data_IF_154804080966
#
_entry.id   IF_154804080966
#
_cell.length_a   1.000
_cell.length_b   1.000
_cell.length_c   1.000
_cell.angle_alpha   90.00
_cell.angle_beta   90.00
_cell.angle_gamma   90.00
#
_symmetry.space_group_name_H-M   'P 1'
#
loop_
_entity.id
_entity.type
_entity.pdbx_description
1 polymer ?
#
# COMPACT_ATOMS: atom_id res chain seq x y z
N UNK A 1 0.18 30.83 -6.16
CA UNK A 1 -1.40 30.40 -5.76
C UNK A 1 -1.43 29.09 -5.32
N UNK A 2 -0.50 27.76 -5.92
CA UNK A 2 -0.47 26.82 -5.19
C UNK A 2 0.23 26.39 -3.71
N UNK A 3 1.74 27.19 -3.91
CA UNK A 3 2.41 27.40 -2.27
C UNK A 3 1.52 27.98 -1.64
N UNK A 4 0.30 28.74 -1.36
CA UNK A 4 -0.20 29.68 -0.35
C UNK A 4 -1.55 28.39 -0.30
N UNK A 5 -2.05 27.77 -1.47
CA UNK A 5 -2.90 26.95 -0.82
C UNK A 5 -2.82 25.57 0.11
N UNK A 6 -1.16 25.06 0.27
CA UNK A 6 -0.70 23.97 0.64
C UNK A 6 -0.33 24.49 1.93
N UNK A 7 0.34 25.82 2.34
CA UNK A 7 0.53 26.27 3.55
C UNK A 7 0.25 25.45 4.48
N UNK A 8 1.09 25.34 5.50
CA UNK A 8 1.08 24.98 6.82
C UNK A 8 0.05 25.97 7.69
N UNK A 9 -1.05 25.77 8.77
CA UNK A 9 -1.96 26.80 8.94
C UNK A 9 -1.03 27.54 9.94
N UNK A 10 -1.24 28.40 10.44
CA UNK A 10 -0.36 29.34 11.51
C UNK A 10 -1.07 28.41 12.86
N UNK A 11 -0.41 28.19 13.98
CA UNK A 11 -0.20 27.98 14.93
C UNK A 11 -1.55 28.69 15.39
N UNK A 12 -2.72 28.47 16.17
CA UNK A 12 -3.80 29.42 16.93
C UNK A 12 -3.66 28.94 18.54
N UNK A 13 -3.58 30.36 19.10
CA UNK A 13 -3.90 30.63 20.57
C UNK A 13 -3.95 29.39 21.28
N UNK A 14 -3.33 28.79 22.18
CA UNK A 14 -4.07 27.94 23.16
C UNK A 14 -5.46 27.45 23.89
N UNK A 15 -5.61 26.57 23.94
CA UNK A 15 -7.12 26.33 24.47
C UNK A 15 -6.73 26.32 26.07
N UNK A 16 -7.88 26.74 26.53
CA UNK A 16 -8.15 26.24 28.19
C UNK A 16 -7.84 24.66 28.35
N UNK A 17 -7.59 24.53 29.54
CA UNK A 17 -6.93 23.37 30.15
C UNK A 17 -7.98 22.60 30.37
N UNK A 18 -9.39 22.89 30.69
CA UNK A 18 -10.32 21.84 30.38
C UNK A 18 -11.11 21.76 29.38
N UNK A 19 -10.72 22.55 28.05
CA UNK A 19 -11.01 22.46 26.69
C UNK A 19 -10.05 21.38 25.85
N UNK A 20 -8.90 21.47 25.93
CA UNK A 20 -7.24 20.49 25.70
C UNK A 20 -8.09 18.91 26.80
N UNK A 21 -8.71 18.86 27.71
CA UNK A 21 -8.75 17.67 28.39
C UNK A 21 -9.75 16.71 27.53
N UNK A 22 -10.91 17.30 27.04
CA UNK A 22 -12.24 17.05 26.17
C UNK A 22 -11.54 17.11 24.57
N UNK A 23 -11.20 17.56 24.22
CA UNK A 23 -11.23 18.03 22.75
C UNK A 23 -9.71 17.07 22.54
N UNK A 24 -8.55 17.08 23.23
CA UNK A 24 -7.70 16.57 22.43
C UNK A 24 -7.89 14.68 22.20
N UNK A 25 -8.53 14.13 22.96
CA UNK A 25 -8.85 12.19 22.84
C UNK A 25 -9.61 12.64 21.42
N UNK A 26 -10.86 13.45 21.11
CA UNK A 26 -11.48 13.04 20.45
C UNK A 26 -10.73 13.34 18.79
N UNK A 27 -9.95 14.65 19.07
CA UNK A 27 -9.27 14.84 17.58
C UNK A 27 -8.48 14.30 17.69
N UNK A 28 -7.85 13.29 18.06
CA UNK A 28 -6.84 11.98 17.90
C UNK A 28 -7.58 10.97 17.35
N UNK A 29 -8.68 10.57 17.70
CA UNK A 29 -9.71 9.50 17.32
C UNK A 29 -10.28 10.15 15.93
N UNK A 30 -10.90 11.21 15.66
CA UNK A 30 -10.93 11.71 14.61
C UNK A 30 -9.81 11.67 13.32
N UNK A 31 -8.94 11.83 13.37
CA UNK A 31 -7.98 12.40 12.55
C UNK A 31 -7.13 10.86 12.05
N UNK A 32 -7.19 9.69 13.17
CA UNK A 32 -7.41 8.71 12.37
C UNK A 32 -8.13 7.98 11.65
N UNK A 33 -9.26 8.43 12.14
CA UNK A 33 -10.36 7.90 10.73
C UNK A 33 -9.74 8.27 9.87
N UNK A 34 -9.87 9.50 9.80
CA UNK A 34 -9.64 10.95 8.75
C UNK A 34 -8.70 9.82 7.53
N UNK A 35 -7.20 9.76 8.14
CA UNK A 35 -5.92 8.89 7.49
C UNK A 35 -6.64 7.66 6.95
N UNK A 36 -7.08 7.07 7.89
CA UNK A 36 -7.50 5.71 7.75
C UNK A 36 -8.62 5.48 6.61
N UNK A 37 -9.67 6.63 6.55
CA UNK A 37 -10.92 6.49 5.40
C UNK A 37 -10.30 6.77 4.24
N UNK A 38 -9.35 8.19 4.17
CA UNK A 38 -8.20 8.59 3.30
C UNK A 38 -7.46 7.84 2.48
N UNK A 39 -6.53 6.98 2.85
CA UNK A 39 -5.95 6.18 2.87
C UNK A 39 -6.53 5.26 1.85
N UNK A 40 -7.78 4.40 2.29
CA UNK A 40 -8.65 3.74 2.04
C UNK A 40 -9.32 4.21 0.59
N UNK A 41 -9.70 4.96 0.81
CA UNK A 41 -10.26 5.81 -0.63
C UNK A 41 -9.32 5.68 -2.07
N UNK A 42 -8.11 5.97 -1.44
CA UNK A 42 -6.84 5.84 -2.92
C UNK A 42 -7.18 4.54 -3.03
N UNK A 43 -7.01 3.23 -2.83
CA UNK A 43 -6.93 1.74 -2.74
C UNK A 43 -8.18 1.97 -3.37
N UNK A 44 -9.45 2.23 -3.80
CA UNK A 44 -10.37 2.33 -4.00
C UNK A 44 -10.34 2.36 -6.15
N UNK A 45 -9.51 2.91 -6.17
CA UNK A 45 -8.93 3.39 -7.44
C UNK A 45 -7.75 3.08 -8.30
N UNK A 46 -7.04 2.41 -7.14
CA UNK A 46 -5.59 2.01 -7.41
C UNK A 46 -5.81 1.02 -8.62
N UNK A 47 -6.13 -0.20 -8.14
CA UNK A 47 -6.46 -1.56 -9.36
C UNK A 47 -7.22 -1.74 -9.70
N UNK A 48 -8.04 -0.86 -10.74
CA UNK A 48 -9.33 -0.69 -11.22
C UNK A 48 -8.91 -1.87 -12.67
N UNK A 49 -7.36 -1.27 -13.14
CA UNK A 49 -7.92 -2.49 -13.90
C UNK A 49 -7.31 -3.72 -13.84
N UNK A 50 -6.50 -3.76 -12.94
CA UNK A 50 -6.48 -5.50 -12.45
C UNK A 50 -7.10 -5.93 -12.07
N UNK A 51 -8.23 -5.69 -11.48
CA UNK A 51 -9.69 -5.96 -11.28
C UNK A 51 -10.69 -6.47 -12.24
N UNK A 52 -10.88 -5.56 -13.09
CA UNK A 52 -11.09 -5.66 -14.28
C UNK A 52 -10.36 -6.34 -15.45
N UNK A 53 -9.39 -7.17 -14.63
CA UNK A 53 -8.58 -7.58 -16.37
C UNK A 53 -9.14 -8.91 -16.77
N UNK A 54 -9.89 -9.43 -16.48
CA UNK A 54 -10.92 -10.70 -16.54
C UNK A 54 -12.10 -10.15 -17.62
N UNK A 55 -12.66 -9.53 -17.50
CA UNK A 55 -13.61 -8.23 -18.21
C UNK A 55 -12.89 -7.41 -19.78
N UNK A 56 -11.94 -6.63 -19.56
CA UNK A 56 -11.06 -5.93 -20.37
C UNK A 56 -10.33 -6.80 -21.27
N UNK A 57 -11.41 -6.56 -23.03
CA UNK A 57 -10.67 -7.17 -23.86
C UNK A 57 -9.26 -6.57 -24.59
N UNK A 58 -8.27 -6.88 -23.63
CA UNK A 58 -6.92 -6.63 -23.65
C UNK A 58 -6.24 -7.50 -23.23
N UNK A 59 -4.85 -7.90 -23.94
CA UNK A 59 -3.47 -8.76 -23.93
C UNK A 59 -2.91 -8.49 -22.57
N UNK A 60 -2.34 -9.53 -21.70
CA UNK A 60 -1.73 -9.56 -20.46
C UNK A 60 -0.94 -8.37 -20.86
N UNK A 61 -0.19 -8.04 -22.38
CA UNK A 61 0.79 -7.47 -21.80
C UNK A 61 0.43 -5.96 -22.02
N UNK A 62 -0.76 -5.65 -22.50
CA UNK A 62 -1.41 -4.13 -22.49
C UNK A 62 -1.62 -4.10 -21.43
N UNK A 63 -1.97 -4.70 -20.43
CA UNK A 63 -2.76 -4.52 -19.06
C UNK A 63 -1.36 -4.07 -18.22
N UNK A 64 -0.13 -5.02 -18.70
CA UNK A 64 0.74 -4.83 -18.27
C UNK A 64 1.38 -3.48 -18.15
N UNK A 65 1.73 -2.78 -19.65
CA UNK A 65 1.86 -1.50 -19.90
C UNK A 65 1.01 -0.04 -18.98
N UNK A 66 0.05 -0.30 -19.17
CA UNK A 66 -1.06 0.54 -18.03
C UNK A 66 -0.93 0.35 -16.50
N UNK A 67 -0.26 -0.81 -16.38
CA UNK A 67 -0.70 -0.86 -14.84
C UNK A 67 1.12 -0.66 -14.57
N UNK A 68 1.94 -0.99 -14.98
CA UNK A 68 3.15 -0.88 -14.66
C UNK A 68 3.67 0.62 -15.16
N UNK A 69 3.04 1.68 -15.70
CA UNK A 69 2.82 2.94 -16.15
C UNK A 69 2.72 3.98 -14.35
N UNK A 70 1.63 3.03 -14.13
CA UNK A 70 0.98 3.98 -12.87
C UNK A 70 1.80 3.25 -11.59
N UNK A 71 2.57 2.43 -11.63
CA UNK A 71 3.61 2.05 -10.56
C UNK A 71 5.04 2.78 -10.76
N UNK A 72 5.06 2.87 -11.59
CA UNK A 72 6.57 3.77 -12.00
C UNK A 72 6.06 5.62 -11.38
N UNK A 73 4.89 5.78 -12.27
CA UNK A 73 5.03 7.28 -11.43
C UNK A 73 4.49 7.03 -10.08
N UNK A 74 3.81 6.27 -9.70
CA UNK A 74 3.57 5.89 -8.19
C UNK A 74 5.22 6.79 -7.22
N UNK A 75 6.01 5.25 -7.29
CA UNK A 75 7.13 4.97 -7.02
C UNK A 75 8.17 6.43 -7.06
N UNK A 76 8.05 7.26 -8.20
CA UNK A 76 8.83 8.37 -8.27
C UNK A 76 7.85 9.45 -7.42
N UNK A 77 6.79 9.72 -7.48
CA UNK A 77 5.55 10.84 -7.01
C UNK A 77 5.77 10.37 -5.46
N UNK A 78 5.89 9.33 -4.84
CA UNK A 78 5.89 9.14 -3.27
C UNK A 78 7.27 9.84 -2.65
N UNK A 79 8.39 10.09 -3.12
CA UNK A 79 9.28 10.08 -3.05
C UNK A 79 9.28 12.03 -2.99
N UNK A 80 8.91 12.89 -4.26
CA UNK A 80 8.61 13.94 -3.92
C UNK A 80 7.59 14.45 -3.49
N UNK A 81 6.47 13.73 -3.07
CA UNK A 81 4.86 13.67 -2.65
C UNK A 81 5.72 13.96 -0.59
N UNK A 82 6.40 13.14 -0.48
CA UNK A 82 7.22 12.95 0.41
C UNK A 82 7.45 14.88 1.18
N UNK A 83 8.35 14.88 0.59
CA UNK A 83 9.19 16.31 0.82
C UNK A 83 8.19 17.60 0.52
N UNK A 84 7.53 17.38 -0.50
CA UNK A 84 5.87 18.49 -0.25
C UNK A 84 5.04 17.95 0.50
N UNK A 85 4.82 17.35 1.24
CA UNK A 85 3.91 16.58 2.31
C UNK A 85 4.04 17.30 3.72
N UNK A 86 5.97 17.36 3.75
CA UNK A 86 6.57 17.45 5.25
C UNK A 86 6.64 19.01 5.05
N UNK A 87 6.17 19.78 4.13
CA UNK A 87 5.99 21.64 3.94
C UNK A 87 4.65 22.13 4.06
N UNK A 88 3.39 21.03 3.60
CA UNK A 88 2.27 20.80 3.68
C UNK A 88 1.51 20.96 4.79
N UNK A 89 0.06 21.75 4.52
CA UNK A 89 -0.95 21.38 5.15
C UNK A 89 -1.60 20.14 5.02
N UNK A 90 -1.43 19.17 6.14
CA UNK A 90 -2.13 17.66 5.42
C UNK A 90 -3.71 17.71 5.19
N UNK A 91 -4.18 18.54 6.04
CA UNK A 91 -5.72 18.88 5.97
C UNK A 91 -6.10 19.15 4.48
N UNK A 92 -5.04 19.68 3.96
CA UNK A 92 -5.60 19.99 2.22
C UNK A 92 -4.88 19.15 1.02
N UNK A 93 -3.54 18.48 1.45
CA UNK A 93 -3.06 17.34 0.96
C UNK A 93 -3.31 16.43 0.68
N UNK A 94 -3.73 15.39 1.46
CA UNK A 94 -4.36 14.13 1.48
C UNK A 94 -5.68 14.31 0.72
N UNK A 95 -6.84 14.97 0.87
CA UNK A 95 -7.82 15.08 0.24
C UNK A 95 -7.79 15.46 -1.13
N UNK A 96 -6.82 16.74 -1.22
CA UNK A 96 -7.30 16.86 -2.89
C UNK A 96 -6.35 15.96 -3.37
N UNK A 97 -5.44 15.15 -3.05
CA UNK A 97 -4.45 14.24 -3.87
C UNK A 97 -5.73 13.05 -4.38
N UNK A 98 -6.48 12.91 -3.21
CA UNK A 98 -7.72 11.38 -3.22
C UNK A 98 -8.68 12.07 -4.37
N UNK A 99 -9.02 13.66 -4.00
CA UNK A 99 -9.93 13.72 -5.00
C UNK A 99 -9.78 13.78 -6.24
N UNK A 100 -8.05 14.25 -7.12
CA UNK A 100 -7.80 14.44 -8.37
C UNK A 100 -7.26 12.80 -9.03
N UNK A 101 -7.36 11.88 -7.73
CA UNK A 101 -7.31 10.64 -7.64
C UNK A 101 -8.48 10.37 -8.33
N UNK A 102 -9.56 10.04 -7.85
CA UNK A 102 -10.78 9.99 -7.77
C UNK A 102 -11.47 10.80 -9.36
N UNK A 103 -10.86 11.96 -9.43
CA UNK A 103 -11.59 12.33 -11.13
C UNK A 103 -10.81 12.13 -12.11
N UNK A 104 -9.81 11.82 -11.77
CA UNK A 104 -9.65 10.45 -12.95
C UNK A 104 -9.46 9.55 -13.22
N UNK A 105 -10.22 8.17 -12.47
CA UNK A 105 -10.97 7.50 -12.38
C UNK A 105 -11.87 7.62 -13.21
N UNK A 106 -12.77 8.81 -12.93
CA UNK A 106 -14.47 9.20 -13.53
C UNK A 106 -14.07 9.86 -15.18
N UNK A 107 -13.07 10.19 -15.29
CA UNK A 107 -12.94 10.38 -16.98
C UNK A 107 -12.35 9.19 -17.38
N UNK A 108 -11.85 8.59 -17.09
CA UNK A 108 -11.20 7.19 -17.68
C UNK A 108 -12.96 6.60 -17.97
N UNK A 109 -14.06 6.75 -17.12
CA UNK A 109 -15.01 5.90 -17.39
C UNK A 109 -15.79 7.06 -18.05
N UNK A 110 -15.72 7.94 -18.26
CA UNK A 110 -16.80 9.17 -18.84
C UNK A 110 -16.11 9.15 -20.57
N UNK A 111 -15.12 9.24 -20.87
CA UNK A 111 -14.49 9.81 -22.38
C UNK A 111 -14.38 8.41 -22.86
N UNK A 112 -14.88 7.77 -23.56
CA UNK A 112 -14.84 6.55 -23.77
C UNK A 112 -14.03 6.37 -25.09
N UNK A 113 -12.96 7.13 -25.49
CA UNK A 113 -12.01 7.27 -26.18
C UNK A 113 -10.91 6.55 -25.49
N UNK A 114 -10.35 6.62 -24.28
CA UNK A 114 -9.85 6.36 -23.42
C UNK A 114 -9.52 5.15 -22.92
N UNK A 115 -10.33 3.98 -22.67
CA UNK A 115 -10.59 2.77 -22.33
C UNK A 115 -10.37 1.98 -23.98
N UNK A 116 -10.57 2.59 -25.06
CA UNK A 116 -10.40 2.17 -26.52
C UNK A 116 -9.29 2.65 -26.82
N UNK A 117 -8.22 3.11 -26.69
CA UNK A 117 -6.77 3.92 -26.77
C UNK A 117 -5.74 3.22 -25.66
N UNK A 118 -5.07 2.48 -26.16
CA UNK A 118 -4.16 1.50 -24.94
C UNK A 118 -3.39 3.28 -24.38
N UNK A 119 -2.45 4.43 -25.22
CA UNK A 119 -1.81 5.21 -25.30
C UNK A 119 -2.50 6.35 -24.19
N UNK A 120 -3.72 6.62 -24.22
CA UNK A 120 -4.55 7.50 -23.69
C UNK A 120 -5.09 6.92 -22.14
N UNK A 121 -5.09 5.71 -21.95
CA UNK A 121 -5.68 4.72 -20.87
C UNK A 121 -4.52 4.72 -20.25
N UNK A 122 -3.34 4.24 -20.96
CA UNK A 122 -1.71 4.77 -20.42
C UNK A 122 -1.18 6.16 -19.51
N UNK A 123 -1.52 6.94 -20.41
CA UNK A 123 -1.65 8.00 -19.74
C UNK A 123 -2.56 8.58 -18.73
N UNK A 124 -3.24 8.44 -18.27
CA UNK A 124 -4.57 8.15 -17.38
C UNK A 124 -3.89 7.48 -16.49
N UNK A 125 -3.08 6.17 -16.40
CA UNK A 125 -2.94 5.61 -15.10
C UNK A 125 -1.83 6.22 -15.17
N UNK A 126 -0.36 6.43 -15.94
CA UNK A 126 0.63 7.26 -15.54
C UNK A 126 0.10 8.21 -14.07
N UNK A 127 -1.14 9.34 -14.96
CA UNK A 127 -1.22 10.35 -14.07
C UNK A 127 -1.84 10.22 -12.68
N UNK A 128 -2.88 8.74 -12.85
CA UNK A 128 -3.36 8.51 -11.42
C UNK A 128 -2.27 7.76 -10.57
N UNK A 129 -1.21 7.15 -11.16
CA UNK A 129 -0.51 7.02 -10.08
C UNK A 129 0.62 7.75 -9.46
N UNK A 130 1.29 8.78 -10.20
CA UNK A 130 1.83 10.54 -10.02
C UNK A 130 0.37 10.75 -8.30
N UNK A 131 -0.60 10.77 -8.86
CA UNK A 131 -1.83 11.41 -7.94
C UNK A 131 -1.76 10.70 -6.54
N UNK A 132 -1.99 9.19 -6.77
CA UNK A 132 -1.80 8.27 -5.62
C UNK A 132 -0.48 8.15 -4.79
N UNK A 133 0.75 8.88 -4.98
CA UNK A 133 1.59 9.09 -4.45
C UNK A 133 1.28 10.04 -3.38
N UNK A 134 0.66 11.38 -2.78
CA UNK A 134 -0.12 12.21 -2.74
C UNK A 134 -0.62 11.06 -0.86
N UNK A 135 -0.44 10.53 -1.36
CA UNK A 135 -2.08 9.18 -0.27
C UNK A 135 -1.31 8.99 0.91
N UNK A 136 -0.04 8.63 1.36
CA UNK A 136 1.04 7.99 2.16
C UNK A 136 1.66 9.20 2.90
N UNK A 137 2.45 10.15 2.34
CA UNK A 137 3.33 11.10 3.25
C UNK A 137 2.40 11.48 3.79
N UNK A 138 1.43 12.11 4.11
CA UNK A 138 0.84 13.30 4.72
C UNK A 138 -0.05 12.34 6.16
N UNK A 139 -0.20 10.91 5.68
CA UNK A 139 -0.72 10.00 6.56
C UNK A 139 0.01 9.81 7.55
N UNK A 140 1.40 9.67 7.06
CA UNK A 140 2.48 9.19 8.31
C UNK A 140 2.86 10.69 8.52
N UNK A 141 3.06 11.84 8.11
CA UNK A 141 3.30 13.27 8.79
C UNK A 141 2.36 13.20 10.09
N UNK A 142 1.01 13.02 9.49
CA UNK A 142 0.30 13.30 10.44
C UNK A 142 -0.01 12.45 11.90
N UNK A 143 -0.03 11.24 11.83
CA UNK A 143 0.66 9.83 13.01
C UNK A 143 2.19 10.58 13.56
N UNK A 144 3.03 11.37 13.08
CA UNK A 144 3.84 11.59 13.71
C UNK A 144 3.78 12.96 14.90
N UNK A 145 2.89 13.86 13.96
CA UNK A 145 1.87 15.23 15.01
C UNK A 145 1.02 14.68 16.35
N UNK A 146 0.40 13.61 16.00
CA UNK A 146 -0.91 13.06 16.70
C UNK A 146 -0.62 12.01 17.83
N UNK A 147 0.19 11.57 18.06
CA UNK A 147 0.85 10.33 18.46
C UNK A 147 2.67 9.96 18.55
N UNK A 148 2.61 10.35 20.35
CA UNK A 148 4.01 10.25 20.84
C UNK A 148 4.56 8.89 20.10
N UNK A 149 6.42 8.35 20.53
CA UNK A 149 7.05 7.60 19.77
C UNK A 149 6.69 6.36 20.58
N UNK A 150 6.18 6.41 21.59
CA UNK A 150 5.88 5.21 22.47
C UNK A 150 4.41 4.23 21.75
N UNK A 151 3.32 5.04 21.36
CA UNK A 151 1.70 4.62 20.65
C UNK A 151 1.81 4.48 19.14
N UNK A 152 3.18 5.29 18.67
CA UNK A 152 2.91 5.50 16.97
C UNK A 152 2.83 4.16 16.24
N UNK A 153 3.77 3.50 16.71
CA UNK A 153 3.75 2.42 16.29
C UNK A 153 2.29 1.51 15.95
N UNK A 154 1.77 1.47 16.93
CA UNK A 154 0.38 0.48 17.26
C UNK A 154 -0.61 1.34 16.20
N UNK A 155 -0.74 2.87 16.49
CA UNK A 155 -1.56 3.36 15.25
C UNK A 155 -1.26 3.58 13.84
N UNK A 156 0.17 3.63 13.78
CA UNK A 156 0.28 3.20 12.33
C UNK A 156 0.34 1.87 12.10
N UNK A 157 0.23 1.03 12.26
CA UNK A 157 -0.26 -0.36 12.37
C UNK A 157 -2.02 -0.83 12.29
N UNK A 158 -2.45 0.19 12.75
CA UNK A 158 -3.85 0.44 12.29
C UNK A 158 -4.15 1.29 10.94
N UNK A 159 -3.41 2.04 11.15
CA UNK A 159 -3.82 2.68 9.65
C UNK A 159 -3.41 2.14 8.88
N UNK A 160 -2.41 1.40 9.02
CA UNK A 160 -1.92 0.74 7.38
C UNK A 160 -2.53 -0.57 7.10
N UNK A 161 -3.51 -1.14 7.95
CA UNK A 161 -4.60 -2.02 7.62
C UNK A 161 -5.97 -1.39 6.72
N UNK A 162 -5.54 0.02 6.40
CA UNK A 162 -6.82 1.10 5.53
C UNK A 162 -6.43 0.32 3.95
N UNK A 163 -5.22 0.38 3.38
CA UNK A 163 -5.17 -0.09 2.53
C UNK A 163 -5.33 -1.84 1.72
N UNK A 164 -5.69 -2.28 2.84
CA UNK A 164 -6.39 -3.95 2.65
C UNK A 164 -7.64 -3.69 2.70
N UNK A 165 -8.32 -2.91 3.52
CA UNK A 165 -10.22 -2.58 3.38
C UNK A 165 -9.79 -1.90 2.16
N UNK A 166 -9.48 -0.94 1.68
CA UNK A 166 -9.54 -0.43 0.47
C UNK A 166 -9.09 -1.79 -0.78
N UNK A 167 -8.62 -1.98 -0.56
CA UNK A 167 -8.50 -3.12 -1.99
C UNK A 167 -9.82 -4.56 -1.45
N UNK A 168 -9.84 -4.65 -0.48
CA UNK A 168 -10.97 -5.72 -0.49
C UNK A 168 -12.15 -4.84 -0.94
N UNK A 169 -12.94 -3.94 -0.57
CA UNK A 169 -13.73 -2.82 -0.91
C UNK A 169 -13.85 -2.46 -2.42
N UNK A 170 -12.39 -2.81 -3.03
CA UNK A 170 -12.43 -1.92 -4.62
C UNK A 170 -13.24 -2.87 -5.36
N UNK A 171 -12.79 -4.06 -5.62
CA UNK A 171 -13.87 -5.11 -6.48
C UNK A 171 -15.77 -4.97 -6.17
N UNK A 172 -16.09 -4.58 -4.71
CA UNK A 172 -17.08 -4.62 -4.59
C UNK A 172 -17.68 -3.00 -5.27
N UNK A 173 -16.83 -2.24 -5.33
CA UNK A 173 -17.54 -0.77 -5.94
C UNK A 173 -17.67 -1.35 -7.41
N UNK A 174 -16.74 -1.56 -7.82
CA UNK A 174 -16.02 -1.71 -9.75
C UNK A 174 -17.09 -2.39 -9.95
N UNK A 175 -17.93 -3.55 -8.88
CA UNK A 175 -19.03 -4.85 -9.79
C UNK A 175 -20.12 -3.66 -9.56
N UNK A 176 -20.16 -3.08 -8.26
CA UNK A 176 -21.70 -2.40 -8.30
C UNK A 176 -22.06 -1.39 -9.88
N UNK A 177 -20.49 -0.83 -10.23
CA UNK A 177 -20.44 0.21 -11.36
C UNK A 177 -21.11 -1.10 -12.44
N UNK A 178 -20.37 -2.07 -13.00
CA UNK A 178 -20.75 -3.24 -13.99
C UNK A 178 -22.50 -3.09 -13.97
N UNK A 179 -22.81 -3.48 -12.67
CA UNK A 179 -24.30 -3.94 -12.39
C UNK A 179 -25.60 -2.41 -12.99
N UNK A 180 -24.60 -1.16 -12.72
CA UNK A 180 -25.45 -0.01 -13.02
C UNK A 180 -25.61 0.61 -15.00
N UNK A 181 -24.47 -0.22 -15.83
CA UNK A 181 -24.30 -0.09 -17.34
C UNK A 181 -25.41 -0.61 -17.94
N UNK A 182 -25.70 -1.62 -17.41
CA UNK A 182 -26.46 -2.53 -18.07
C UNK A 182 -25.96 -3.65 -18.91
N UNK A 183 -26.23 -4.30 -20.25
CA UNK A 183 -25.67 -5.56 -20.59
C UNK A 183 -24.75 -4.73 -21.84
N UNK A 184 -24.44 -3.61 -21.75
CA UNK A 184 -23.58 -3.13 -23.13
C UNK A 184 -22.44 -3.30 -21.90
N UNK A 185 -20.49 -3.98 -22.92
CA UNK A 185 -19.40 -4.30 -22.46
C UNK A 185 -18.62 -3.64 -22.11
N UNK A 186 -18.78 -2.09 -23.31
CA UNK A 186 -17.99 -0.74 -23.07
C UNK A 186 -18.84 -0.03 -22.29
N UNK A 187 -19.51 -0.02 -21.77
CA UNK A 187 -20.64 0.99 -20.41
C UNK A 187 -20.58 0.14 -19.38
N UNK A 188 -20.40 -1.23 -19.62
CA UNK A 188 -19.71 -1.89 -18.10
C UNK A 188 -18.46 -1.56 -17.64
N UNK A 189 -17.29 -1.49 -18.76
CA UNK A 189 -16.30 -1.18 -18.36
C UNK A 189 -15.58 0.08 -17.79
N UNK A 190 -16.42 1.09 -18.57
CA UNK A 190 -16.19 2.63 -18.14
C UNK A 190 -17.32 2.97 -16.84
N UNK A 191 -18.23 2.06 -16.46
CA UNK A 191 -19.30 2.61 -14.60
C UNK A 191 -18.42 2.09 -14.03
N UNK A 192 -17.55 0.91 -14.43
CA UNK A 192 -16.45 0.50 -13.57
C UNK A 192 -15.02 1.14 -12.74
N UNK A 193 -14.91 2.38 -13.79
CA UNK A 193 -13.92 3.23 -13.60
C UNK A 193 -14.85 4.36 -12.55
N UNK A 194 -15.84 5.04 -13.65
CA UNK A 194 -16.23 6.12 -12.95
C UNK A 194 -17.25 5.73 -11.48
N UNK A 195 -17.69 5.05 -11.38
CA UNK A 195 -18.26 4.86 -9.79
C UNK A 195 -17.17 5.11 -8.93
N UNK A 196 -16.04 3.75 -8.86
CA UNK A 196 -15.61 4.05 -7.77
C UNK A 196 -14.66 5.47 -7.80
N UNK A 197 -14.59 6.12 -8.62
CA UNK A 197 -14.17 7.49 -9.48
C UNK A 197 -14.63 8.81 -8.16
N UNK A 198 -15.94 8.57 -8.09
CA UNK A 198 -16.71 9.52 -7.97
C UNK A 198 -17.21 9.07 -6.06
N UNK A 199 -16.89 8.07 -5.88
CA UNK A 199 -16.99 7.62 -4.08
C UNK A 199 -15.74 7.87 -3.81
N UNK A 200 -14.42 7.81 -4.43
CA UNK A 200 -13.06 8.13 -3.73
C UNK A 200 -13.81 10.05 -4.03
N UNK A 201 -13.82 10.68 -4.93
CA UNK A 201 -14.33 11.83 -4.73
C UNK A 201 -15.14 12.21 -3.78
N UNK A 202 -16.18 12.03 -3.16
CA UNK A 202 -16.95 12.03 -2.07
C UNK A 202 -16.64 11.56 -0.70
N UNK A 203 -15.81 10.71 -0.59
CA UNK A 203 -14.78 10.30 0.50
C UNK A 203 -13.60 11.29 0.51
N UNK A 204 -12.77 12.04 -0.43
CA UNK A 204 -12.53 13.03 -0.07
C UNK A 204 -12.79 14.33 0.34
N UNK A 205 -14.22 14.84 0.22
CA UNK A 205 -14.93 15.88 0.87
C UNK A 205 -15.18 15.26 2.21
N UNK A 206 -15.30 14.00 2.62
CA UNK A 206 -15.61 13.68 3.86
C UNK A 206 -14.48 13.97 4.78
N UNK A 207 -13.25 13.47 4.04
CA UNK A 207 -11.66 13.37 4.81
C UNK A 207 -11.56 14.88 4.78
N UNK A 208 -11.93 15.68 3.71
CA UNK A 208 -11.34 17.41 4.35
C UNK A 208 -11.85 17.41 5.90
N UNK A 209 -13.30 17.38 5.93
CA UNK A 209 -13.84 17.87 7.35
C UNK A 209 -13.29 17.18 8.16
N UNK A 210 -12.89 15.74 8.12
CA UNK A 210 -12.18 15.13 9.26
C UNK A 210 -10.93 15.50 9.75
N UNK A 211 -10.27 15.50 8.40
CA UNK A 211 -8.62 16.04 8.75
C UNK A 211 -8.35 17.37 9.16
N UNK A 212 -7.28 16.84 10.71
CA UNK A 212 -6.78 18.63 10.44
C UNK A 212 -5.38 17.98 10.79
N UNK A 213 -3.90 19.15 11.09
CA UNK A 213 -2.87 19.10 10.19
C UNK A 213 -2.14 19.18 11.47
N UNK A 214 -2.19 20.03 12.63
CA UNK A 214 -1.15 19.65 13.56
C UNK A 214 -2.16 19.88 15.08
N UNK A 215 -1.69 19.68 16.27
CA UNK A 215 -2.79 19.91 17.41
C UNK A 215 -2.65 21.42 17.63
N UNK A 216 -1.36 22.09 17.14
CA UNK A 216 -1.44 23.20 17.87
C UNK A 216 -2.06 24.22 16.31
N UNK A 217 -2.24 23.77 15.24
CA UNK A 217 -3.31 24.44 14.51
C UNK A 217 -4.76 24.41 14.58
N UNK A 218 -5.47 23.98 15.46
CA UNK A 218 -6.34 23.97 16.41
C UNK A 218 -6.14 24.45 17.51
N UNK A 219 -5.04 24.85 18.09
CA UNK A 219 -5.17 25.35 19.65
C UNK A 219 -5.14 24.46 20.74
N UNK A 220 -4.43 22.94 20.54
CA UNK A 220 -4.22 22.13 21.30
C UNK A 220 -2.32 22.18 21.46
N UNK A 221 -2.21 21.46 22.48
CA UNK A 221 -0.76 21.35 22.52
C UNK A 221 0.40 20.26 22.15
N UNK A 222 1.23 20.76 21.25
CA UNK A 222 2.21 19.13 20.91
C UNK A 222 1.89 17.99 21.98
N UNK A 223 1.91 16.81 21.21
CA UNK A 223 1.26 15.61 21.74
C UNK A 223 2.52 15.14 23.12
N UNK A 224 4.42 15.26 23.10
CA UNK A 224 4.91 15.38 23.87
C UNK A 224 4.33 16.41 25.49
N UNK A 225 4.16 17.35 24.88
CA UNK A 225 3.69 18.35 26.27
C UNK A 225 1.97 18.06 26.76
N UNK A 226 1.13 17.09 25.88
CA UNK A 226 0.20 17.15 26.23
C UNK A 226 0.00 15.56 27.56
N UNK A 227 1.12 14.76 26.68
CA UNK A 227 1.45 13.27 27.79
C UNK A 227 2.37 13.63 28.73
N UNK A 228 3.06 14.22 29.13
CA UNK A 228 3.69 15.05 29.84
C UNK A 228 2.85 15.76 31.14
N UNK A 229 1.96 16.73 30.73
CA UNK A 229 1.21 17.15 31.70
C UNK A 229 0.35 15.89 31.98
N UNK A 230 -0.28 14.76 31.60
CA UNK A 230 -0.73 13.61 32.39
C UNK A 230 0.12 12.66 33.10
N UNK A 231 1.08 12.59 33.10
CA UNK A 231 2.27 11.79 33.61
C UNK A 231 3.08 12.94 34.40
N UNK A 232 2.94 14.18 34.71
CA UNK A 232 3.76 14.49 35.65
C UNK A 232 3.63 14.23 37.14
N UNK A 233 3.45 12.84 37.67
CA UNK A 233 3.07 11.75 38.28
C UNK A 233 4.14 11.01 38.44
N UNK A 234 5.38 11.11 37.92
CA UNK A 234 6.16 10.07 37.52
C UNK A 234 7.61 10.16 36.23
N UNK A 235 8.07 11.25 36.82
CA UNK A 235 9.60 11.78 36.28
C UNK A 235 10.73 11.12 36.77
N UNK A 236 10.97 10.04 35.82
CA UNK A 236 12.57 9.81 36.00
C UNK A 236 13.18 10.41 34.87
N UNK A 237 14.10 11.70 34.67
CA UNK A 237 14.90 12.55 34.37
C UNK A 237 16.05 12.55 33.70
N UNK A 238 15.86 10.75 33.13
CA UNK A 238 17.25 10.48 32.55
C UNK A 238 17.50 10.38 30.73
N UNK A 239 16.23 10.71 29.96
CA UNK A 239 16.00 10.62 28.70
C UNK A 239 16.29 11.95 28.05
N UNK A 240 17.43 12.38 28.34
CA UNK A 240 17.59 13.31 27.58
C UNK A 240 17.90 13.09 26.24
N UNK A 241 16.90 13.13 25.29
CA UNK A 241 17.57 12.75 23.99
C UNK A 241 17.97 13.82 23.04
N UNK A 242 19.76 13.55 23.46
CA UNK A 242 20.63 14.22 21.91
C UNK A 242 19.50 14.63 20.89
N UNK A 243 19.75 15.80 20.30
CA UNK A 243 19.01 16.45 19.67
C UNK A 243 20.03 15.54 18.18
N UNK A 244 19.25 14.73 17.57
CA UNK A 244 19.82 14.21 16.27
C UNK A 244 20.37 15.52 15.66
N UNK A 245 21.90 14.81 15.37
CA UNK A 245 22.68 15.55 14.26
C UNK A 245 21.78 16.04 12.58
N UNK A 246 21.84 16.96 12.41
CA UNK A 246 21.12 17.45 11.09
C UNK A 246 21.69 17.09 10.01
N UNK A 247 21.94 15.84 9.25
CA UNK A 247 23.16 15.11 8.22
C UNK A 247 22.44 15.60 7.04
N UNK A 248 23.16 16.24 5.91
CA UNK A 248 22.42 16.35 4.63
C UNK A 248 22.24 15.20 4.10
N UNK A 249 21.17 14.96 3.14
CA UNK A 249 20.36 13.80 2.25
C UNK A 249 21.76 13.15 1.87
N UNK A 250 22.53 13.83 1.35
CA UNK A 250 23.89 13.21 0.57
C UNK A 250 25.03 12.45 1.65
N UNK A 251 25.16 13.15 2.86
CA UNK A 251 25.56 12.29 3.83
C UNK A 251 25.57 11.45 4.42
N UNK A 252 23.55 11.51 4.41
CA UNK A 252 23.07 9.70 4.90
C UNK A 252 23.44 9.01 4.00
N UNK A 253 23.35 9.29 2.83
CA UNK A 253 23.32 8.14 1.90
C UNK A 253 24.67 7.58 2.02
N UNK A 254 25.74 8.11 1.66
CA UNK A 254 27.14 7.86 1.91
C UNK A 254 27.51 7.08 3.07
N UNK A 255 26.91 7.42 4.06
CA UNK A 255 27.69 7.10 5.54
C UNK A 255 26.43 5.68 5.85
N UNK A 256 25.12 5.73 5.86
CA UNK A 256 24.65 4.72 6.33
C UNK A 256 23.66 3.70 5.38
N UNK A 257 23.34 3.96 4.19
CA UNK A 257 22.89 3.70 3.57
C UNK A 257 23.34 2.62 2.31
N UNK A 258 24.84 3.51 1.54
CA UNK A 258 25.08 2.45 0.34
C UNK A 258 26.29 1.53 0.84
N UNK A 259 27.17 1.86 2.04
CA UNK A 259 28.02 0.87 3.02
C UNK A 259 27.18 -0.30 3.41
N UNK A 260 25.73 -0.27 3.34
CA UNK A 260 25.20 -1.35 4.85
C UNK A 260 24.35 -2.50 4.01
N UNK A 261 25.05 -3.38 3.98
CA UNK A 261 25.40 -4.50 2.71
C UNK A 261 23.69 -5.44 3.37
N UNK A 262 23.06 -5.54 4.32
CA UNK A 262 22.04 -5.79 4.75
C UNK A 262 21.55 -5.14 4.42
N UNK A 263 21.06 -3.58 4.58
CA UNK A 263 20.01 -2.92 3.82
C UNK A 263 19.92 -3.08 2.59
N UNK A 264 21.25 -3.57 1.76
CA UNK A 264 21.17 -3.68 -0.12
C UNK A 264 19.95 -5.32 -0.11
N UNK A 265 20.48 -6.14 0.96
CA UNK A 265 19.29 -7.32 0.72
C UNK A 265 18.50 -6.86 1.08
N UNK A 266 17.72 -6.71 2.21
CA UNK A 266 16.81 -5.94 2.28
C UNK A 266 16.26 -5.53 1.27
N UNK A 267 16.99 -4.78 0.41
CA UNK A 267 16.18 -3.84 -0.77
C UNK A 267 15.93 -4.88 -1.84
N UNK A 268 16.75 -5.52 -2.23
CA UNK A 268 16.77 -6.84 -3.27
C UNK A 268 15.54 -7.78 -3.00
N UNK A 269 15.39 -8.13 -1.56
CA UNK A 269 14.09 -8.80 -0.84
C UNK A 269 12.91 -8.42 -1.29
N UNK A 270 13.18 -7.19 -1.22
CA UNK A 270 11.70 -6.16 -1.38
C UNK A 270 11.19 -6.45 -2.80
N UNK A 271 12.00 -6.39 -3.69
CA UNK A 271 11.67 -6.60 -4.90
C UNK A 271 10.62 -7.73 -5.33
N UNK A 272 11.44 -9.24 -4.91
CA UNK A 272 10.98 -10.48 -4.98
C UNK A 272 9.49 -10.43 -4.19
N UNK A 273 9.93 -10.51 -3.07
CA UNK A 273 8.09 -10.51 -2.39
C UNK A 273 7.18 -9.39 -2.51
N UNK A 274 7.80 -7.82 -3.86
CA UNK A 274 6.67 -7.43 -4.25
C UNK A 274 6.21 -7.90 -5.75
N UNK A 275 7.42 -8.61 -6.10
CA UNK A 275 6.88 -9.25 -7.45
C UNK A 275 5.63 -10.72 -7.04
N UNK A 276 5.78 -11.55 -5.79
CA UNK A 276 4.48 -12.44 -5.43
C UNK A 276 3.25 -11.49 -5.18
N UNK A 277 3.29 -10.44 -4.43
CA UNK A 277 2.36 -9.43 -4.08
C UNK A 277 1.37 -8.84 -5.38
N UNK A 278 2.44 -8.50 -6.33
CA UNK A 278 1.72 -7.85 -7.54
C UNK A 278 1.26 -8.57 -8.35
N UNK A 279 2.32 -9.71 -8.72
CA UNK A 279 2.29 -10.53 -9.64
C UNK A 279 0.71 -11.50 -9.40
N UNK A 280 0.51 -12.16 -8.01
CA UNK A 280 -0.62 -12.98 -7.63
C UNK A 280 -2.28 -11.75 -7.57
N UNK A 281 -1.74 -10.86 -6.83
CA UNK A 281 -2.97 -9.59 -6.86
C UNK A 281 -3.72 -9.32 -8.21
N UNK A 282 -2.74 -8.46 -9.32
CA UNK A 282 -2.64 -8.22 -10.37
C UNK A 282 -3.56 -9.17 -11.61
N UNK A 283 -2.95 -10.18 -11.41
CA UNK A 283 -3.20 -11.29 -12.24
C UNK A 283 -4.26 -12.60 -11.78
N UNK A 284 -4.95 -12.55 -10.54
CA UNK A 284 -5.51 -13.36 -10.12
C UNK A 284 -7.51 -12.94 -10.89
N UNK A 285 -7.54 -11.76 -10.93
CA UNK A 285 -8.86 -11.68 -11.81
C UNK A 285 -9.07 -12.38 -13.09
N UNK A 286 -7.39 -12.18 -13.93
CA UNK A 286 -7.72 -12.33 -15.63
C UNK A 286 -7.44 -14.30 -15.35
N UNK A 287 -6.31 -14.37 -14.14
CA UNK A 287 -5.97 -15.96 -14.29
C UNK A 287 -7.30 -16.92 -14.08
N UNK A 288 -8.45 -16.69 -13.44
CA UNK A 288 -9.25 -17.03 -13.18
C UNK A 288 -10.82 -17.10 -14.00
N UNK A 289 -10.38 -15.89 -15.01
CA UNK A 289 -11.58 -15.30 -15.82
C UNK A 289 -11.26 -16.19 -17.20
N UNK A 290 -9.48 -16.58 -17.64
CA UNK A 290 -8.89 -17.08 -19.12
C UNK A 290 -9.89 -18.48 -18.46
N UNK A 291 -10.00 -18.71 -20.06
CA UNK A 291 -10.53 -20.30 -20.50
C UNK A 291 -10.02 -21.60 -19.70
N UNK A 292 -9.70 -22.65 -19.94
CA UNK A 292 -9.14 -24.03 -19.64
C UNK A 292 -8.13 -24.06 -20.59
N UNK A 293 -8.13 -23.95 -21.81
CA UNK A 293 -7.86 -24.37 -22.65
C UNK A 293 -6.54 -23.25 -23.09
N UNK A 294 -6.88 -21.87 -22.84
CA UNK A 294 -5.86 -21.00 -22.65
C UNK A 294 -4.79 -21.20 -21.54
N UNK A 295 -5.08 -21.99 -20.77
CA UNK A 295 -4.44 -22.33 -19.21
C UNK A 295 -5.05 -21.57 -18.06
N UNK A 296 -6.20 -21.40 -17.78
CA UNK A 296 -6.40 -20.27 -16.83
C UNK A 296 -7.70 -21.34 -16.24
N UNK A 297 -8.52 -20.99 -15.38
CA UNK A 297 -9.22 -21.60 -14.54
C UNK A 297 -10.92 -21.77 -14.81
N UNK A 298 -11.31 -20.93 -16.32
CA UNK A 298 -12.34 -21.04 -16.84
C UNK A 298 -14.02 -20.68 -16.14
N UNK A 299 -13.24 -19.60 -15.07
CA UNK A 299 -14.32 -19.47 -14.11
C UNK A 299 -14.94 -17.94 -14.15
N UNK A 300 -15.69 -17.18 -13.80
CA UNK A 300 -16.88 -16.22 -14.22
C UNK A 300 -15.53 -14.76 -13.77
N UNK A 301 -15.46 -13.90 -14.69
CA UNK A 301 -14.83 -12.62 -14.00
C UNK A 301 -15.28 -11.95 -13.00
N UNK A 302 -16.71 -12.08 -12.54
CA UNK A 302 -16.71 -11.67 -10.94
C UNK A 302 -16.00 -12.92 -10.01
N UNK A 303 -16.08 -14.05 -10.38
CA UNK A 303 -15.84 -14.52 -9.23
C UNK A 303 -13.82 -13.91 -9.15
N UNK A 304 -13.38 -13.95 -10.42
CA UNK A 304 -12.00 -13.40 -10.32
C UNK A 304 -11.74 -11.63 -9.19
N UNK A 305 -12.73 -11.13 -8.76
CA UNK A 305 -12.55 -10.16 -8.60
C UNK A 305 -13.05 -10.52 -6.95
N UNK A 306 -13.91 -11.63 -6.58
CA UNK A 306 -14.42 -12.12 -5.70
C UNK A 306 -12.55 -12.69 -5.09
N UNK A 307 -11.69 -13.37 -5.60
CA UNK A 307 -10.91 -13.69 -5.48
C UNK A 307 -9.14 -12.63 -5.35
N UNK A 308 -9.23 -11.76 -5.64
CA UNK A 308 -8.64 -10.13 -5.55
C UNK A 308 -9.54 -10.30 -4.17
N UNK A 309 -10.47 -9.60 -3.70
CA UNK A 309 -10.92 -8.82 -2.39
C UNK A 309 -10.61 -10.00 -1.24
N UNK A 310 -10.80 -11.38 -1.82
CA UNK A 310 -10.62 -12.52 -0.25
C UNK A 310 -8.64 -12.17 -0.67
N UNK A 311 -7.88 -12.32 -1.58
CA UNK A 311 -6.43 -12.16 -0.79
C UNK A 311 -6.03 -10.93 -0.63
N UNK A 312 -6.82 -9.74 -0.53
CA UNK A 312 -6.10 -8.64 0.50
C UNK A 312 -6.60 -8.85 1.50
N UNK A 313 -7.92 -9.62 2.22
CA UNK A 313 -8.86 -9.87 3.49
C UNK A 313 -7.80 -10.70 3.81
N UNK A 314 -7.20 -11.74 3.10
CA UNK A 314 -5.94 -12.79 3.60
C UNK A 314 -4.83 -11.79 4.22
N UNK A 315 -4.67 -10.69 4.01
CA UNK A 315 -3.90 -9.64 3.90
C UNK A 315 -3.51 -9.39 5.01
N UNK A 316 -4.90 -8.59 5.60
CA UNK A 316 -5.21 -8.01 6.78
C UNK A 316 -4.31 -9.25 8.01
N UNK A 317 -5.52 -10.43 7.87
CA UNK A 317 -4.58 -11.68 8.72
C UNK A 317 -2.97 -12.10 8.87
N UNK A 318 -2.47 -11.81 7.81
CA UNK A 318 -1.40 -12.00 7.65
C UNK A 318 -0.12 -10.89 8.55
N UNK A 319 -1.10 -9.79 7.97
CA UNK A 319 0.13 -8.75 8.85
C UNK A 319 -0.50 -8.82 10.32
N UNK A 320 -1.55 -8.83 10.60
CA UNK A 320 -1.47 -9.02 12.42
C UNK A 320 -0.93 -10.16 12.88
N UNK A 321 -0.96 -11.15 11.86
CA UNK A 321 -0.20 -12.60 12.27
C UNK A 321 1.20 -12.26 12.55
N UNK A 322 1.84 -11.86 11.52
CA UNK A 322 3.12 -11.86 11.10
C UNK A 322 3.79 -10.93 12.54
N UNK A 323 3.24 -9.85 12.67
CA UNK A 323 3.38 -9.08 13.72
C UNK A 323 3.40 -9.89 15.23
N UNK A 324 2.65 -10.27 15.52
CA UNK A 324 2.11 -11.48 16.87
C UNK A 324 3.32 -12.75 16.65
N UNK A 325 3.47 -13.08 15.72
CA UNK A 325 4.66 -14.59 15.63
C UNK A 325 5.95 -14.11 15.41
N UNK A 326 6.68 -12.57 15.14
CA UNK A 326 7.26 -12.25 15.13
C UNK A 326 7.95 -11.54 16.50
N UNK A 327 6.92 -11.20 17.28
CA UNK A 327 7.05 -10.66 18.98
C UNK A 327 7.62 -11.71 19.81
N UNK A 328 6.31 -12.90 19.48
CA UNK A 328 5.89 -13.92 20.44
C UNK A 328 7.16 -15.02 20.17
N UNK A 329 6.66 -15.08 18.40
CA UNK A 329 8.18 -16.95 18.12
C UNK A 329 9.07 -16.36 17.79
N UNK A 330 9.77 -15.37 17.27
CA UNK A 330 10.78 -15.61 16.48
C UNK A 330 11.51 -14.62 17.23
N UNK A 331 11.65 -14.02 18.12
CA UNK A 331 12.04 -13.40 18.87
C UNK A 331 12.63 -11.86 18.30
N UNK A 332 11.23 -11.04 18.06
CA UNK A 332 11.59 -9.86 16.77
C UNK A 332 12.18 -10.34 15.77
N UNK A 333 12.66 -11.24 15.31
CA UNK A 333 13.51 -11.68 14.24
C UNK A 333 12.80 -11.17 13.11
N UNK A 334 12.59 -10.04 11.83
CA UNK A 334 11.83 -10.40 10.54
C UNK A 334 12.25 -10.82 9.88
N UNK A 335 13.42 -11.23 9.59
CA UNK A 335 13.78 -12.38 8.59
C UNK A 335 13.49 -13.62 9.13
N UNK A 336 13.41 -14.44 10.25
CA UNK A 336 13.12 -15.58 10.16
C UNK A 336 11.38 -15.56 10.03
N UNK A 337 10.25 -14.26 10.30
CA UNK A 337 9.16 -14.60 10.35
C UNK A 337 8.87 -14.49 8.63
N UNK A 338 9.70 -13.52 7.92
CA UNK A 338 9.24 -14.22 6.81
C UNK A 338 9.91 -15.28 5.90
N UNK A 339 10.90 -15.98 5.95
CA UNK A 339 11.19 -17.13 5.79
C UNK A 339 10.03 -18.09 6.41
N UNK A 340 9.66 -18.37 7.49
CA UNK A 340 8.35 -19.36 7.59
C UNK A 340 7.02 -18.56 6.71
N UNK A 341 6.70 -17.51 6.54
CA UNK A 341 5.43 -17.03 5.84
C UNK A 341 5.86 -17.41 4.23
N UNK A 342 7.16 -17.12 3.87
CA UNK A 342 7.26 -16.75 2.70
C UNK A 342 7.70 -18.67 2.07
N UNK A 343 7.83 -19.42 3.12
CA UNK A 343 7.62 -20.85 3.04
C UNK A 343 6.19 -21.73 2.68
N UNK A 344 5.25 -21.00 3.67
CA UNK A 344 3.91 -21.36 3.38
C UNK A 344 3.35 -20.69 2.06
N UNK A 345 3.78 -19.08 1.56
CA UNK A 345 3.34 -19.07 0.75
C UNK A 345 3.71 -19.55 -0.90
N UNK A 346 5.31 -20.75 -0.74
CA UNK A 346 5.35 -21.03 -1.98
C UNK A 346 5.13 -22.39 -2.41
N UNK A 347 4.24 -22.88 -0.60
CA UNK A 347 3.46 -23.87 -0.66
C UNK A 347 2.17 -23.74 -0.88
N UNK A 348 1.64 -23.04 -0.47
CA UNK A 348 -0.12 -22.32 -1.18
C UNK A 348 0.32 -22.05 -2.73
N UNK A 349 1.36 -21.31 -3.17
CA UNK A 349 1.14 -21.38 -4.80
C UNK A 349 1.32 -22.15 -5.53
N UNK A 350 2.03 -23.37 -5.24
CA UNK A 350 2.45 -24.46 -5.56
C UNK A 350 0.91 -25.23 -5.31
N UNK A 351 0.11 -25.61 -4.20
CA UNK A 351 -1.08 -25.82 -4.27
C UNK A 351 -2.24 -25.24 -5.16
N UNK A 352 -2.15 -24.10 -5.30
CA UNK A 352 -3.49 -23.19 -6.19
C UNK A 352 -2.76 -23.29 -7.40
N UNK A 353 -1.95 -23.92 -8.15
CA UNK A 353 -1.77 -24.17 -9.52
C UNK A 353 -1.98 -25.64 -9.65
N UNK A 354 -1.89 -26.44 -8.93
CA UNK A 354 -2.57 -27.81 -9.10
C UNK A 354 -3.76 -28.05 -9.06
N UNK A 355 -4.68 -27.02 -8.30
CA UNK A 355 -6.11 -26.97 -7.92
C UNK A 355 -6.43 -27.14 -9.62
N UNK A 356 -7.60 -28.71 -9.80
CA UNK A 356 -7.93 -28.61 -11.16
C UNK A 356 -8.78 -27.32 -11.53
N UNK A 357 -8.84 -27.21 -13.08
CA UNK A 357 -9.89 -25.89 -13.48
C UNK A 357 -11.45 -26.29 -13.68
N UNK A 358 -12.25 -25.13 -13.30
CA UNK A 358 -13.45 -25.30 -13.51
C UNK A 358 -14.35 -25.04 -12.33
N UNK A 359 -15.21 -24.34 -12.64
CA UNK A 359 -16.34 -23.74 -11.24
C UNK A 359 -16.35 -24.92 -10.07
N UNK A 360 -16.22 -25.71 -10.28
CA UNK A 360 -16.76 -26.56 -9.03
C UNK A 360 -15.72 -26.28 -7.79
N UNK A 361 -14.35 -25.89 -8.43
CA UNK A 361 -12.86 -25.96 -7.54
C UNK A 361 -13.04 -24.29 -6.95
N UNK A 362 -13.71 -23.46 -7.40
CA UNK A 362 -13.60 -21.90 -7.15
C UNK A 362 -13.57 -22.18 -5.45
N UNK A 363 -14.50 -22.45 -4.69
CA UNK A 363 -14.32 -22.70 -3.28
C UNK A 363 -12.81 -22.54 -2.56
N UNK A 364 -12.12 -23.58 -3.39
CA UNK A 364 -10.63 -24.37 -3.29
C UNK A 364 -9.40 -22.88 -3.49
N UNK A 365 -9.99 -22.49 -4.59
CA UNK A 365 -9.62 -21.56 -5.13
C UNK A 365 -9.06 -20.24 -4.77
N UNK A 366 -10.85 -19.92 -3.79
CA UNK A 366 -10.89 -18.74 -2.69
C UNK A 366 -9.84 -19.35 -1.91
N UNK A 367 -9.88 -20.17 -0.50
CA UNK A 367 -9.45 -20.58 0.80
C UNK A 367 -7.96 -20.37 0.14
N UNK A 368 -7.21 -20.84 -1.09
CA UNK A 368 -5.77 -20.48 -1.46
C UNK A 368 -5.55 -19.17 -1.80
N UNK A 369 -6.60 -18.47 -2.35
CA UNK A 369 -6.23 -16.84 -2.48
C UNK A 369 -6.25 -16.17 -1.13
N UNK A 370 -6.97 -16.75 -0.36
CA UNK A 370 -7.10 -15.91 1.21
C UNK A 370 -5.62 -16.62 2.13
N UNK A 371 -5.64 -17.58 2.20
CA UNK A 371 -4.31 -18.02 2.28
C UNK A 371 -2.90 -17.52 1.70
N UNK A 372 -2.90 -17.39 0.64
CA UNK A 372 -1.47 -16.29 -0.28
C UNK A 372 -1.60 -15.38 0.32
N UNK A 373 -2.98 -14.62 0.63
CA UNK A 373 -2.62 -12.91 0.88
C UNK A 373 -2.47 -12.63 2.61
N UNK A 374 -2.54 -14.01 3.34
CA UNK A 374 -2.44 -14.20 4.97
C UNK A 374 -0.47 -14.03 4.71
N UNK A 375 -0.04 -15.19 3.54
CA UNK A 375 1.34 -15.37 3.81
C UNK A 375 2.35 -14.77 3.09
N UNK A 376 1.79 -13.58 2.47
CA UNK A 376 2.82 -12.51 1.75
C UNK A 376 2.86 -10.99 2.17
N UNK A 377 1.42 -10.31 2.65
CA UNK A 377 0.81 -9.21 3.31
C UNK A 377 2.13 -9.21 4.58
N UNK A 378 2.13 -9.97 5.43
CA UNK A 378 3.04 -10.43 6.83
C UNK A 378 4.30 -9.73 6.11
N UNK A 379 5.30 -10.49 5.47
CA UNK A 379 6.40 -10.20 4.68
C UNK A 379 6.85 -8.60 4.11
N UNK A 380 5.70 -8.64 2.87
CA UNK A 380 5.56 -7.06 2.83
C UNK A 380 5.33 -5.86 3.61
N UNK A 381 4.68 -6.10 4.66
CA UNK A 381 4.84 -4.79 5.96
C UNK A 381 5.91 -5.09 6.53
N UNK A 382 7.10 -5.70 6.45
CA UNK A 382 8.04 -6.16 8.00
C UNK A 382 9.58 -5.71 6.75
N UNK A 383 9.06 -5.29 4.83
CA UNK A 383 10.16 -4.79 4.32
C UNK A 383 10.90 -3.47 4.93
N UNK A 384 9.59 -2.50 5.05
CA UNK A 384 9.68 -0.66 5.43
C UNK A 384 10.28 -1.17 6.95
N UNK A 385 10.00 -1.80 8.20
CA UNK A 385 10.06 -1.87 9.32
C UNK A 385 11.38 -2.48 9.59
N UNK A 386 11.94 -3.85 8.74
CA UNK A 386 13.25 -4.08 9.39
C UNK A 386 14.03 -3.21 8.52
N UNK A 387 13.75 -2.48 7.29
CA UNK A 387 14.57 -1.78 6.80
C UNK A 387 15.46 -0.45 8.33
N UNK A 388 14.31 0.01 8.44
CA UNK A 388 14.34 1.44 9.74
C UNK A 388 15.24 0.71 10.64
N UNK A 389 15.19 -0.25 10.76
CA UNK A 389 15.81 -1.05 11.84
C UNK A 389 17.50 -1.26 11.76
N UNK A 390 17.65 -1.77 10.41
CA UNK A 390 19.20 -1.20 9.73
C UNK A 390 19.85 -0.39 9.95
N UNK A 391 19.32 0.64 10.09
CA UNK A 391 20.29 1.92 10.42
C UNK A 391 19.92 2.93 11.17
N UNK A 392 20.89 4.18 11.68
CA UNK A 392 20.88 4.76 12.74
C UNK A 392 19.08 5.69 12.55
N UNK A 393 18.24 6.04 13.62
CA UNK A 393 17.13 6.94 13.30
C UNK A 393 17.45 8.26 12.27
N UNK A 394 18.42 8.86 12.37
CA UNK A 394 18.29 10.01 11.26
C UNK A 394 18.30 9.75 9.81
N UNK A 395 18.76 8.15 9.19
CA UNK A 395 18.61 7.37 8.74
C UNK A 395 17.35 6.38 7.93
N UNK A 396 16.49 6.60 9.17
CA UNK A 396 15.52 5.58 8.77
C UNK A 396 14.38 5.85 7.23
N UNK A 397 14.15 7.43 6.92
CA UNK A 397 13.10 7.63 6.27
C UNK A 397 14.04 7.10 4.88
N UNK A 398 15.09 7.52 4.75
CA UNK A 398 15.78 7.25 3.32
C UNK A 398 16.02 5.69 3.48
N UNK A 399 16.42 4.74 4.35
CA UNK A 399 16.20 3.06 4.24
C UNK A 399 14.85 2.62 3.52
N UNK A 400 13.85 3.42 4.70
CA UNK A 400 12.65 2.92 4.00
C UNK A 400 11.75 3.49 2.70
N UNK A 401 12.15 4.66 2.28
CA UNK A 401 11.98 5.13 0.91
C UNK A 401 13.17 4.13 -0.27
N UNK A 402 14.31 3.55 0.35
CA UNK A 402 14.87 2.80 -0.25
C UNK A 402 14.48 1.69 -1.07
N UNK A 403 13.98 0.87 0.30
CA UNK A 403 13.09 -0.52 -0.21
C UNK A 403 11.97 0.13 -0.56
N UNK A 404 11.21 1.10 -0.39
CA UNK A 404 9.49 1.17 -1.88
C UNK A 404 10.33 1.57 -2.68
N UNK A 405 10.86 2.18 -3.23
CA UNK A 405 11.55 2.59 -4.38
C UNK A 405 12.36 1.02 -5.11
N UNK A 406 12.68 0.10 -4.54
CA UNK A 406 13.06 -1.14 -4.80
C UNK A 406 11.71 -2.05 -5.14
N UNK A 407 10.62 -2.13 -4.08
CA UNK A 407 9.30 -2.59 -4.27
C UNK A 407 8.77 -2.23 -5.48
N UNK A 408 8.65 -0.85 -5.87
CA UNK A 408 7.55 -0.76 -7.00
C UNK A 408 8.26 -0.59 -8.57
N UNK A 409 9.10 0.13 -8.44
CA UNK A 409 10.08 0.82 -9.59
C UNK A 409 10.60 -1.15 -10.15
N UNK A 410 11.30 -1.53 -9.01
CA UNK A 410 11.56 -2.67 -9.48
C UNK A 410 10.53 -3.60 -9.48
N UNK A 411 9.92 -4.08 -7.98
CA UNK A 411 8.92 -5.62 -7.92
C UNK A 411 7.39 -5.20 -8.45
N UNK A 412 7.29 -4.44 -8.47
CA UNK A 412 5.86 -4.30 -9.44
C UNK A 412 5.73 -4.07 -10.58
N UNK A 413 6.61 -3.15 -11.35
CA UNK A 413 6.78 -3.08 -12.31
C UNK A 413 7.14 -4.09 -13.24
N UNK A 414 8.24 -5.41 -12.58
CA UNK A 414 8.37 -6.93 -13.25
C UNK A 414 6.96 -7.44 -12.49
N UNK A 415 6.60 -7.57 -11.71
CA UNK A 415 5.12 -8.27 -11.77
C UNK A 415 3.84 -7.76 -12.56
N UNK A 416 4.42 -6.84 -13.24
CA UNK A 416 2.58 -6.50 -14.07
C UNK A 416 3.25 -6.56 -15.45
N UNK A 417 4.45 -5.26 -16.11
CA UNK A 417 5.02 -5.82 -17.48
C UNK A 417 5.38 -6.66 -18.08
N UNK A 418 6.59 -7.28 -16.97
CA UNK A 418 7.54 -8.52 -17.65
C UNK A 418 6.38 -10.01 -17.59
N UNK A 419 5.70 -10.14 -16.65
CA UNK A 419 4.87 -11.24 -16.36
C UNK A 419 3.80 -11.26 -16.90
N UNK A 420 3.02 -9.89 -17.78
CA UNK A 420 2.04 -9.36 -18.89
C UNK A 420 2.03 -10.33 -19.84
N UNK A 421 3.83 -10.04 -20.43
CA UNK A 421 4.28 -10.07 -21.34
C UNK A 421 4.84 -11.74 -21.45
N UNK A 422 5.58 -12.57 -20.36
CA UNK A 422 5.39 -13.76 -20.49
C UNK A 422 3.84 -14.69 -20.52
N UNK A 423 2.97 -14.47 -19.91
CA UNK A 423 1.88 -14.89 -20.30
C UNK A 423 1.21 -14.73 -21.40
N UNK A 424 1.31 -13.95 -22.18
CA UNK A 424 1.21 -13.40 -23.49
C UNK A 424 1.52 -14.36 -24.56
N UNK A 425 3.19 -14.89 -24.35
CA UNK A 425 3.80 -15.29 -25.54
C UNK A 425 4.60 -16.88 -24.78
N UNK A 426 4.37 -17.11 -22.99
CA UNK A 426 4.84 -18.43 -22.60
C UNK A 426 3.63 -19.03 -21.85
N UNK A 427 2.35 -18.76 -22.02
CA UNK A 427 1.20 -18.59 -20.70
C UNK A 427 1.61 -18.68 -19.37
N UNK A 428 0.18 -18.97 -18.89
CA UNK A 428 0.64 -19.11 -17.07
C UNK A 428 1.48 -19.76 -16.37
N UNK A 429 1.67 -21.12 -16.76
CA UNK A 429 2.92 -22.22 -16.14
C UNK A 429 3.70 -21.05 -15.79
N UNK A 430 4.76 -20.79 -17.23
CA UNK A 430 5.42 -19.79 -16.45
C UNK A 430 5.92 -18.77 -15.79
N UNK A 431 4.56 -18.30 -16.00
CA UNK A 431 4.39 -17.22 -14.58
C UNK A 431 4.07 -17.84 -13.62
N UNK A 432 3.86 -19.05 -13.30
CA UNK A 432 3.90 -19.34 -11.75
C UNK A 432 4.93 -19.57 -11.30
N UNK A 433 5.65 -20.34 -12.30
CA UNK A 433 7.76 -20.71 -12.07
C UNK A 433 8.31 -19.65 -11.78
N UNK A 434 8.08 -18.50 -12.26
CA UNK A 434 8.28 -17.05 -11.64
C UNK A 434 8.39 -16.96 -10.33
N UNK A 435 6.61 -16.87 -10.68
CA UNK A 435 6.32 -16.31 -8.58
C UNK A 435 6.91 -17.03 -7.59
N UNK A 436 7.31 -18.52 -8.09
CA UNK A 436 7.60 -19.57 -7.62
C UNK A 436 9.64 -19.46 -7.04
N UNK A 437 10.09 -19.12 -8.28
CA UNK A 437 11.73 -18.36 -8.23
C UNK A 437 11.52 -17.19 -7.28
N UNK A 438 11.13 -16.07 -7.50
CA UNK A 438 10.57 -15.09 -6.62
C UNK A 438 10.24 -15.52 -5.41
N UNK A 439 9.86 -16.20 -4.84
CA UNK A 439 9.59 -16.43 -3.29
C UNK A 439 10.90 -17.02 -2.84
N UNK A 440 11.69 -18.26 -3.32
CA UNK A 440 12.76 -18.42 -3.09
C UNK A 440 13.98 -17.40 -2.98
N UNK A 441 13.74 -16.54 -4.10
CA UNK A 441 15.02 -15.28 -4.02
C UNK A 441 14.60 -14.82 -2.86
N UNK A 442 13.27 -14.57 -2.37
CA UNK A 442 13.03 -13.81 -1.56
C UNK A 442 13.41 -14.11 0.18
N UNK A 443 13.36 -15.58 0.26
CA UNK A 443 14.06 -16.09 1.23
C UNK A 443 15.56 -16.06 1.24
N UNK A 444 16.05 -16.37 0.34
CA UNK A 444 17.72 -16.40 0.59
C UNK A 444 17.85 -14.69 0.43
N UNK A 445 17.82 -13.80 -0.05
CA UNK A 445 17.39 -12.22 0.15
C UNK A 445 17.33 -11.70 1.76
N UNK A 446 16.35 -12.20 2.33
CA UNK A 446 15.85 -11.69 3.86
C UNK A 446 16.77 -12.55 4.35
N UNK A 447 17.46 -13.74 4.18
CA UNK A 447 18.49 -14.39 5.27
C UNK A 447 19.61 -14.02 5.55
N UNK A 448 20.19 -13.29 4.26
CA UNK A 448 21.37 -12.58 3.87
C UNK A 448 21.37 -11.24 4.30
N UNK A 449 20.28 -10.86 4.78
CA UNK A 449 20.19 -9.35 5.15
C UNK A 449 20.12 -9.45 6.61
N UNK A 450 19.62 -10.73 7.65
CA UNK A 450 19.54 -11.07 8.95
C UNK A 450 20.54 -10.34 9.90
N UNK A 451 20.27 -9.32 10.62
CA UNK A 451 21.43 -9.24 11.81
C UNK A 451 20.88 -9.56 13.10
N UNK A 452 21.49 -10.49 13.49
CA UNK A 452 21.01 -10.92 14.93
C UNK A 452 21.41 -9.90 15.96
N UNK A 453 21.92 -8.80 16.02
CA UNK A 453 21.98 -7.91 17.14
C UNK A 453 20.45 -7.54 17.31
N UNK A 454 20.20 -7.19 16.07
CA UNK A 454 18.24 -6.88 16.20
C UNK A 454 17.58 -7.78 16.64
N UNK A 455 17.59 -9.21 17.38
CA UNK A 455 17.19 -10.05 17.62
C UNK A 455 16.91 -10.02 19.03
N UNK A 456 16.25 -10.00 20.30
CA UNK A 456 16.08 -9.67 21.58
C UNK A 456 14.36 -10.82 21.77
N UNK A 457 14.56 -11.54 23.40
CA UNK A 457 13.06 -12.46 23.79
C UNK A 457 12.24 -11.13 24.31
#
# INVERSE_FOLDING_TARGET
MLKKLFAPPQKRERLSAEEIKHKYPRYRVQVLISIFVGYMGYYFVRNTTSILSGILNMSATEIGIITCASYIAYGLSKFISGLISDESNSKIFLPVGLFLTGLVNVLIGVIPSVITSIWLFTIMYLINGWLQGMGYPPGARTLVYWYDNKERIEYATIWNLSHNFGGAIAPILTGVGLALAGNDSLNQARAAYWFPGVVACLLAVLVYFLQEDTPESIGLPPIEEYHKEQYTNVVDSSDILEEPEVLGMGEIIKKYILPNTKLMWASLYSIFVYILRYGIVSWTPKFLATSVQDGGKGITATAGMGGFSLFEIGGIIGMLTAGYLSAKVFKNSKPLTNVAFLVVAILLLAAYWFIPAGPQYMALDFIILLGLGASIYGPVMMVGLYAMELVPKAAAGAASGLTGTFSYVGGATIATLAIGIIIDHFGWGVAFIIFGISGFAAIVCTLLSRDKSLEYW
#
